data_IF_945208795964
#
_entry.id   IF_945208795964
#
_cell.length_a   1.000
_cell.length_b   1.000
_cell.length_c   1.000
_cell.angle_alpha   90.00
_cell.angle_beta   90.00
_cell.angle_gamma   90.00
#
_symmetry.space_group_name_H-M   'P 1'
#
loop_
_entity.id
_entity.type
_entity.pdbx_description
1 polymer ?
#
# COMPACT_ATOMS: atom_id res chain seq x y z
N UNK A 1 12.22 74.63 40.28
CA UNK A 1 12.98 73.69 39.90
C UNK A 1 12.62 72.22 39.87
N UNK A 2 12.64 71.38 39.26
CA UNK A 2 12.90 70.20 39.34
C UNK A 2 11.89 69.41 37.81
N UNK A 3 13.27 69.15 36.90
CA UNK A 3 12.75 68.72 35.44
C UNK A 3 12.26 66.91 35.35
N UNK A 4 11.16 66.73 34.97
CA UNK A 4 10.98 65.67 34.78
C UNK A 4 10.96 65.03 33.14
N UNK A 5 11.75 64.21 32.96
CA UNK A 5 11.82 63.54 31.25
C UNK A 5 10.59 62.63 30.79
N UNK A 6 10.58 63.20 30.00
CA UNK A 6 9.74 62.18 28.68
C UNK A 6 10.43 60.99 28.59
N UNK A 7 9.79 59.82 29.37
CA UNK A 7 10.33 58.35 28.62
C UNK A 7 9.11 57.93 27.35
N UNK A 8 9.37 58.20 26.21
CA UNK A 8 8.06 57.71 25.67
C UNK A 8 8.11 55.76 25.20
N UNK A 9 7.13 55.34 25.99
CA UNK A 9 7.37 54.07 25.87
C UNK A 9 6.66 53.72 24.75
N UNK A 10 7.76 52.87 23.56
CA UNK A 10 7.13 52.24 22.01
C UNK A 10 6.39 50.88 22.12
N UNK A 11 5.24 50.98 22.06
CA UNK A 11 4.85 49.85 21.79
C UNK A 11 4.65 49.27 20.39
N UNK A 12 5.58 47.77 20.65
CA UNK A 12 6.00 47.71 19.24
C UNK A 12 5.22 46.42 18.98
N UNK A 13 3.89 46.45 18.05
CA UNK A 13 2.96 45.64 17.69
C UNK A 13 3.33 44.85 17.00
N UNK A 14 4.44 43.57 17.30
CA UNK A 14 4.54 42.65 16.80
C UNK A 14 3.66 41.54 16.03
N UNK A 15 2.90 42.01 14.51
CA UNK A 15 2.18 41.40 13.18
C UNK A 15 2.46 39.67 13.25
N UNK A 16 2.48 38.71 14.27
CA UNK A 16 3.09 37.31 14.17
C UNK A 16 2.10 36.98 12.87
N UNK A 17 2.66 37.38 11.61
CA UNK A 17 2.57 36.59 10.53
C UNK A 17 2.27 35.13 10.44
N UNK A 18 1.32 34.46 10.42
CA UNK A 18 1.32 33.39 9.92
C UNK A 18 2.09 33.07 8.79
N UNK A 19 3.42 32.33 9.34
CA UNK A 19 3.85 31.57 7.83
C UNK A 19 3.87 30.43 8.07
N UNK A 20 2.46 30.41 6.97
CA UNK A 20 2.31 28.50 6.78
C UNK A 20 3.45 28.39 5.87
N UNK A 21 4.32 27.85 6.58
CA UNK A 21 5.48 26.92 5.78
C UNK A 21 4.87 25.85 5.59
N UNK A 22 3.97 26.16 4.32
CA UNK A 22 3.37 24.63 3.32
C UNK A 22 4.92 23.62 2.96
N UNK A 23 4.59 22.45 4.08
CA UNK A 23 5.83 21.24 3.70
C UNK A 23 5.77 21.31 2.02
N UNK A 24 6.66 21.46 1.75
CA UNK A 24 6.62 21.49 -0.24
C UNK A 24 6.34 19.82 -0.20
N UNK A 25 5.31 20.00 -0.86
CA UNK A 25 5.19 18.43 -2.08
C UNK A 25 6.49 18.52 -2.30
N UNK A 26 6.97 16.78 -2.33
CA UNK A 26 8.22 16.68 -3.01
C UNK A 26 7.23 16.56 -4.31
N UNK A 27 8.40 17.44 -5.36
CA UNK A 27 8.42 18.10 -7.05
C UNK A 27 8.20 16.78 -7.70
N UNK A 28 7.91 15.42 -7.24
CA UNK A 28 7.78 13.99 -7.57
C UNK A 28 6.31 13.64 -7.96
N UNK A 29 5.86 13.25 -9.00
CA UNK A 29 4.33 12.51 -9.25
C UNK A 29 4.96 10.66 -8.90
N UNK A 30 4.13 10.21 -9.13
CA UNK A 30 4.22 8.68 -9.49
C UNK A 30 3.58 7.83 -9.88
N UNK A 31 4.73 7.21 -10.52
CA UNK A 31 3.84 6.26 -11.63
C UNK A 31 3.95 4.58 -11.27
N UNK A 32 3.08 4.38 -11.49
CA UNK A 32 2.83 2.80 -10.81
C UNK A 32 3.62 1.54 -11.62
N UNK A 33 4.43 0.47 -10.97
CA UNK A 33 5.20 -0.37 -10.90
C UNK A 33 4.57 -1.54 -10.64
N UNK A 34 3.67 -2.22 -11.47
CA UNK A 34 2.92 -3.15 -11.31
C UNK A 34 3.29 -4.57 -11.14
N UNK A 35 2.70 -5.13 -9.71
CA UNK A 35 2.87 -6.10 -8.71
C UNK A 35 1.97 -7.28 -9.56
N UNK A 36 0.80 -7.73 -9.50
CA UNK A 36 -0.28 -8.27 -9.62
C UNK A 36 -1.73 -7.82 -10.10
N UNK A 37 -1.84 -8.70 -10.80
CA UNK A 37 -3.20 -8.80 -11.64
C UNK A 37 -4.76 -8.66 -10.84
N UNK A 38 -5.27 -9.31 -9.65
CA UNK A 38 -6.01 -9.58 -8.90
C UNK A 38 -5.30 -9.93 -7.51
N UNK A 39 -4.83 -8.94 -6.94
CA UNK A 39 -4.32 -8.81 -5.53
C UNK A 39 -4.71 -7.85 -4.21
N UNK A 40 -4.79 -8.28 -3.34
CA UNK A 40 -4.63 -6.72 -2.28
C UNK A 40 -3.48 -7.18 -1.43
N UNK A 41 -2.82 -6.02 -1.34
CA UNK A 41 -1.35 -5.86 -0.41
C UNK A 41 -1.99 -5.56 0.79
N UNK A 42 -1.11 -6.41 2.16
CA UNK A 42 -1.65 -6.08 3.56
C UNK A 42 -0.40 -4.86 3.97
N UNK A 43 0.66 -5.83 4.02
CA UNK A 43 2.00 -5.05 4.27
C UNK A 43 3.37 -4.59 3.40
N UNK A 44 4.44 -4.02 3.50
CA UNK A 44 5.54 -4.17 2.54
C UNK A 44 6.58 -3.39 3.58
N UNK A 45 7.64 -3.86 3.22
CA UNK A 45 9.36 -3.66 4.09
C UNK A 45 9.87 -2.85 3.32
N UNK A 46 10.97 -2.22 3.77
CA UNK A 46 11.84 -1.10 2.96
C UNK A 46 12.58 -1.36 1.88
N UNK A 47 12.21 -2.81 1.72
CA UNK A 47 13.48 -3.15 0.28
C UNK A 47 12.14 -3.96 -0.63
N UNK A 48 10.99 -3.20 -0.32
CA UNK A 48 9.68 -3.54 -1.14
C UNK A 48 9.18 -4.63 -1.69
N UNK A 49 9.43 -5.74 -0.61
CA UNK A 49 9.04 -7.14 -0.58
C UNK A 49 7.43 -6.71 0.07
N UNK A 50 6.28 -7.64 -0.49
CA UNK A 50 5.00 -7.39 -0.12
C UNK A 50 4.41 -8.48 0.27
N UNK A 51 4.08 -8.72 1.38
CA UNK A 51 2.72 -9.62 1.35
C UNK A 51 1.24 -9.36 1.23
N UNK A 52 -0.01 -10.30 1.17
CA UNK A 52 -1.47 -9.92 0.76
C UNK A 52 -1.63 -11.31 0.74
N UNK A 53 -2.72 -10.72 -0.27
CA UNK A 53 -3.70 -12.15 -0.63
C UNK A 53 -4.08 -11.75 -2.38
N UNK A 54 -4.22 -12.93 -3.37
CA UNK A 54 -3.95 -12.73 -4.51
C UNK A 54 -4.90 -14.02 -5.08
N UNK A 55 -5.90 -13.31 -6.30
CA UNK A 55 -6.14 -14.37 -7.03
C UNK A 55 -5.47 -14.84 -7.85
N UNK A 56 -5.62 -16.42 -8.15
CA UNK A 56 -4.48 -16.23 -9.90
C UNK A 56 -5.63 -16.74 -10.58
N UNK A 57 -5.37 -16.21 -12.34
CA UNK A 57 -6.01 -16.51 -13.03
C UNK A 57 -6.08 -17.99 -13.39
N UNK A 58 -7.43 -18.40 -12.95
CA UNK A 58 -7.98 -19.83 -13.24
C UNK A 58 -7.97 -20.50 -14.71
N UNK A 59 -7.47 -19.27 -15.67
CA UNK A 59 -7.59 -19.66 -17.34
C UNK A 59 -9.03 -19.63 -17.83
N UNK A 60 -9.83 -19.30 -17.40
CA UNK A 60 -10.97 -19.93 -17.82
C UNK A 60 -11.99 -18.42 -18.04
N UNK A 61 -11.54 -17.24 -17.92
CA UNK A 61 -11.86 -15.80 -18.19
C UNK A 61 -13.03 -15.71 -16.99
N UNK A 62 -13.86 -14.91 -17.15
CA UNK A 62 -14.81 -14.37 -15.96
C UNK A 62 -15.76 -15.30 -15.69
N UNK A 63 -15.37 -17.10 -16.28
CA UNK A 63 -16.12 -17.53 -16.13
C UNK A 63 -15.96 -19.04 -14.81
N UNK A 64 -14.54 -18.36 -14.14
CA UNK A 64 -14.47 -19.28 -12.93
C UNK A 64 -14.28 -18.43 -11.81
N UNK A 65 -14.23 -18.80 -10.28
CA UNK A 65 -13.66 -18.40 -9.09
C UNK A 65 -12.33 -18.93 -9.38
N UNK A 66 -11.42 -17.90 -8.92
CA UNK A 66 -10.55 -18.21 -8.27
C UNK A 66 -9.87 -18.75 -7.00
N UNK A 67 -9.20 -19.38 -6.10
CA UNK A 67 -9.20 -19.46 -5.00
C UNK A 67 -8.05 -18.03 -4.46
N UNK A 68 -8.17 -17.82 -3.17
CA UNK A 68 -7.47 -16.87 -2.96
C UNK A 68 -6.68 -17.36 -2.34
N UNK A 69 -5.40 -16.29 -2.23
CA UNK A 69 -4.10 -17.81 -1.26
C UNK A 69 -3.49 -15.82 -0.75
N UNK A 70 -3.24 -16.56 0.02
CA UNK A 70 -1.64 -15.53 0.90
C UNK A 70 -0.47 -15.74 0.31
N UNK A 71 0.16 -14.56 0.14
CA UNK A 71 0.91 -14.58 -0.72
C UNK A 71 2.20 -13.73 -0.53
N UNK A 72 3.16 -13.59 -0.92
CA UNK A 72 4.40 -12.73 -0.78
C UNK A 72 4.70 -12.63 -2.00
N UNK A 73 5.47 -11.58 -2.45
CA UNK A 73 5.72 -11.23 -3.69
C UNK A 73 7.30 -10.16 -3.50
N UNK A 74 8.48 -11.08 -3.52
CA UNK A 74 9.83 -10.97 -3.65
C UNK A 74 10.76 -10.86 -4.61
N UNK A 75 11.28 -9.32 -4.83
CA UNK A 75 11.92 -9.30 -6.20
C UNK A 75 10.88 -9.72 -7.36
N UNK A 76 9.55 -9.70 -7.57
CA UNK A 76 9.15 -9.85 -8.62
C UNK A 76 8.31 -10.57 -8.86
N UNK A 77 8.59 -12.44 -7.88
CA UNK A 77 8.45 -13.58 -7.44
C UNK A 77 7.11 -13.64 -6.81
N UNK A 78 6.05 -14.18 -7.39
CA UNK A 78 5.23 -14.61 -6.32
C UNK A 78 5.05 -15.65 -5.33
N UNK A 79 4.92 -15.53 -4.61
CA UNK A 79 5.24 -17.10 -3.82
C UNK A 79 4.34 -17.62 -3.06
N UNK A 80 3.61 -18.18 -2.64
CA UNK A 80 2.25 -18.67 -1.60
C UNK A 80 2.69 -19.20 -0.46
N UNK A 81 2.05 -18.71 0.58
CA UNK A 81 2.98 -18.89 1.46
C UNK A 81 2.18 -20.80 2.59
N UNK A 82 2.99 -21.23 3.23
CA UNK A 82 2.81 -22.53 3.31
C UNK A 82 1.60 -22.16 4.50
N UNK A 83 0.28 -23.25 4.09
CA UNK A 83 -0.41 -23.72 5.33
C UNK A 83 -0.15 -24.02 6.88
N UNK A 84 -0.27 -24.07 7.95
CA UNK A 84 -0.20 -24.30 8.86
C UNK A 84 -0.85 -25.58 9.81
N UNK A 85 -0.09 -26.43 10.03
CA UNK A 85 -0.57 -28.19 10.47
C UNK A 85 -1.68 -27.84 11.50
N UNK A 86 -2.67 -28.06 11.29
CA UNK A 86 -3.86 -28.65 11.48
C UNK A 86 -5.38 -27.52 12.10
N UNK A 87 -4.76 -26.54 11.13
CA UNK A 87 -5.81 -25.23 11.03
C UNK A 87 -5.89 -24.87 9.17
N UNK A 88 -7.43 -24.35 8.87
CA UNK A 88 -7.62 -23.88 7.67
C UNK A 88 -7.62 -22.57 8.30
N UNK A 89 -7.07 -22.13 6.98
CA UNK A 89 -7.14 -20.46 6.66
C UNK A 89 -5.94 -19.45 7.40
N UNK A 90 -5.13 -18.60 6.49
CA UNK A 90 -4.46 -18.11 7.16
C UNK A 90 -4.41 -16.47 6.90
N UNK A 91 -4.60 -16.00 7.59
CA UNK A 91 -4.24 -14.72 7.44
C UNK A 91 -2.86 -13.84 7.46
N UNK A 92 -2.78 -12.84 7.10
CA UNK A 92 -1.12 -11.91 7.31
C UNK A 92 -1.36 -10.41 8.03
N UNK A 93 -0.58 -10.09 8.60
CA UNK A 93 -0.74 -8.72 9.39
C UNK A 93 0.52 -7.81 9.41
N UNK A 94 1.90 -8.19 8.70
CA UNK A 94 2.39 -7.63 8.88
C UNK A 94 4.28 -8.33 8.46
N UNK A 95 5.20 -7.61 7.76
CA UNK A 95 6.50 -8.61 7.34
C UNK A 95 7.58 -7.35 7.54
N UNK A 96 8.78 -8.21 8.26
CA UNK A 96 9.86 -6.97 8.73
C UNK A 96 10.32 -6.66 7.77
N UNK A 97 11.76 -6.40 7.86
CA UNK A 97 13.30 -5.99 6.58
C UNK A 97 13.86 -7.55 6.31
N UNK A 98 13.79 -8.11 7.14
CA UNK A 98 14.10 -9.29 7.02
C UNK A 98 13.67 -10.60 6.26
N UNK A 99 12.31 -10.15 5.97
CA UNK A 99 11.14 -10.83 5.25
C UNK A 99 10.49 -11.72 6.03
N UNK A 100 10.49 -11.57 7.64
CA UNK A 100 9.98 -12.35 8.18
C UNK A 100 8.37 -12.13 7.99
N UNK A 101 7.26 -12.83 8.38
CA UNK A 101 5.72 -12.08 8.46
C UNK A 101 5.14 -13.14 9.56
N UNK A 102 4.53 -12.10 10.18
CA UNK A 102 3.53 -12.74 11.18
C UNK A 102 2.09 -12.26 10.69
N UNK A 103 0.91 -13.26 11.76
CA UNK A 103 -0.44 -12.97 10.79
C UNK A 103 -0.92 -14.52 11.75
N UNK A 104 -2.06 -14.50 11.62
CA UNK A 104 -3.12 -15.92 12.16
C UNK A 104 -3.30 -16.54 11.16
N UNK A 105 -3.12 -18.12 12.11
CA UNK A 105 -3.70 -19.39 11.08
C UNK A 105 -5.06 -19.81 12.07
N UNK A 106 -5.84 -20.30 10.97
CA UNK A 106 -7.85 -20.59 11.87
C UNK A 106 -8.62 -19.60 11.38
N UNK A 107 -9.75 -19.85 12.24
CA UNK A 107 -11.63 -19.33 12.03
C UNK A 107 -11.92 -19.69 12.93
N UNK A 108 -13.26 -18.75 13.28
CA UNK A 108 -13.71 -18.57 14.33
C UNK A 108 -13.53 -18.76 15.92
N UNK A 109 -12.37 -17.80 16.40
CA UNK A 109 -11.85 -17.42 17.78
C UNK A 109 -11.08 -19.23 17.97
N UNK A 110 -10.81 -20.01 17.24
CA UNK A 110 -9.75 -21.18 16.80
C UNK A 110 -8.59 -20.58 16.44
N UNK A 111 -8.01 -19.41 16.76
CA UNK A 111 -7.13 -19.00 16.00
C UNK A 111 -5.74 -19.15 16.55
N UNK A 112 -4.72 -19.24 15.69
CA UNK A 112 -2.98 -19.22 17.19
C UNK A 112 -2.38 -18.07 15.75
N UNK A 113 -1.69 -17.66 16.75
CA UNK A 113 -0.60 -16.29 16.16
C UNK A 113 0.57 -17.46 15.62
N UNK A 114 1.04 -16.86 14.48
CA UNK A 114 1.86 -17.59 13.41
C UNK A 114 2.68 -17.00 12.81
N UNK A 115 4.27 -16.82 12.45
CA UNK A 115 5.20 -16.61 12.19
C UNK A 115 5.49 -17.29 10.95
N UNK A 116 5.47 -16.56 9.48
CA UNK A 116 6.02 -17.21 8.25
C UNK A 116 7.78 -17.14 8.11
N UNK A 117 8.59 -17.76 8.29
CA UNK A 117 10.15 -17.45 8.30
C UNK A 117 10.52 -18.41 6.95
N UNK A 118 11.15 -16.77 6.52
CA UNK A 118 12.11 -17.25 5.46
C UNK A 118 13.30 -18.48 4.99
N UNK A 119 13.16 -19.09 4.04
CA UNK A 119 14.23 -19.88 4.18
C UNK A 119 14.62 -19.77 2.44
N UNK A 120 15.20 -19.06 1.86
CA UNK A 120 15.66 -18.79 0.64
C UNK A 120 14.58 -18.46 0.17
N UNK A 121 13.88 -18.78 -1.08
CA UNK A 121 13.27 -18.39 -1.83
C UNK A 121 11.76 -19.07 -1.10
N UNK A 122 11.87 -19.98 -0.23
CA UNK A 122 10.50 -20.24 0.20
C UNK A 122 10.38 -19.95 1.69
N UNK A 123 9.01 -20.24 2.42
CA UNK A 123 8.67 -20.13 3.30
C UNK A 123 8.09 -21.34 4.31
N UNK A 124 8.68 -21.09 5.78
CA UNK A 124 8.03 -22.23 6.84
C UNK A 124 7.47 -21.60 7.87
N UNK A 125 6.21 -22.23 8.13
CA UNK A 125 5.29 -21.68 8.78
C UNK A 125 5.95 -21.78 10.54
N UNK A 126 5.56 -21.31 11.48
CA UNK A 126 6.06 -21.62 12.57
C UNK A 126 4.44 -21.37 13.99
N UNK A 127 3.75 -22.33 14.27
CA UNK A 127 2.18 -21.68 15.23
C UNK A 127 3.23 -21.29 16.27
N UNK A 128 3.07 -20.25 16.61
CA UNK A 128 3.44 -19.36 18.49
C UNK A 128 2.72 -20.10 19.33
N UNK A 129 1.40 -20.88 18.88
CA UNK A 129 0.67 -21.40 19.88
C UNK A 129 0.07 -20.44 20.51
N UNK A 130 -0.84 -20.51 21.66
CA UNK A 130 -1.53 -19.72 22.23
C UNK A 130 -0.78 -19.11 24.05
N UNK A 131 -0.87 -18.06 24.59
CA UNK A 131 -0.31 -17.81 26.11
C UNK A 131 -0.73 -18.69 27.35
N UNK A 132 -0.04 -19.27 27.90
CA UNK A 132 -0.50 -19.97 29.10
C UNK A 132 -1.71 -19.48 29.59
N UNK A 133 -3.41 -20.50 29.47
CA UNK A 133 -4.31 -19.83 30.06
C UNK A 133 -5.56 -19.30 28.75
N UNK A 134 -4.83 -19.20 27.66
CA UNK A 134 -5.65 -18.84 26.77
C UNK A 134 -6.03 -19.94 25.55
N UNK A 135 -6.93 -19.23 24.76
CA UNK A 135 -7.89 -20.36 24.00
C UNK A 135 -7.43 -19.74 22.41
N UNK A 136 -6.91 -18.85 22.13
CA UNK A 136 -6.71 -18.36 21.10
C UNK A 136 -5.81 -17.43 20.80
N UNK A 137 -4.90 -17.14 19.86
CA UNK A 137 -4.26 -15.54 19.72
C UNK A 137 -4.18 -14.89 18.71
N UNK A 138 -3.80 -13.89 18.51
CA UNK A 138 -3.35 -13.47 17.03
C UNK A 138 -2.05 -12.56 17.16
N UNK A 139 -1.30 -12.37 15.99
CA UNK A 139 -0.33 -11.35 15.80
C UNK A 139 -0.70 -10.14 15.45
N UNK A 140 -0.56 -8.96 15.80
CA UNK A 140 -0.73 -7.75 14.84
C UNK A 140 0.72 -7.30 14.30
N UNK A 141 1.71 -7.58 14.80
CA UNK A 141 2.85 -6.98 13.84
C UNK A 141 4.34 -7.32 14.59
N UNK A 142 5.37 -7.41 14.09
CA UNK A 142 6.84 -7.99 13.96
C UNK A 142 7.70 -6.92 13.55
N UNK A 143 8.70 -7.21 14.48
CA UNK A 143 9.91 -6.06 14.52
C UNK A 143 10.88 -6.38 13.55
N UNK A 144 12.23 -5.62 13.19
CA UNK A 144 13.74 -6.27 12.65
C UNK A 144 14.36 -7.45 13.32
N UNK A 145 13.92 -6.98 14.86
CA UNK A 145 14.81 -8.06 15.58
C UNK A 145 13.98 -9.09 15.77
N UNK A 146 12.48 -9.82 14.73
CA UNK A 146 11.80 -10.62 15.10
C UNK A 146 10.94 -10.95 16.10
N UNK A 147 10.78 -9.80 16.92
CA UNK A 147 9.73 -9.91 18.00
C UNK A 147 8.45 -9.77 17.71
N UNK A 148 7.64 -10.49 17.88
CA UNK A 148 6.16 -10.56 17.68
C UNK A 148 5.04 -9.82 18.76
N UNK A 149 4.22 -9.10 18.31
CA UNK A 149 3.38 -8.35 19.62
C UNK A 149 2.14 -8.98 18.96
N UNK A 150 1.05 -9.73 19.89
CA UNK A 150 -0.73 -9.27 19.66
C UNK A 150 -0.96 -9.35 20.91
N UNK A 151 -2.31 -10.07 21.03
CA UNK A 151 -3.02 -10.53 22.00
C UNK A 151 -3.73 -12.19 21.77
N UNK A 152 -3.33 -12.37 23.22
CA UNK A 152 -4.07 -13.48 23.41
C UNK A 152 -5.93 -13.69 24.13
N UNK A 153 -6.49 -14.49 23.55
CA UNK A 153 -7.83 -14.32 24.26
C UNK A 153 -8.01 -15.74 25.16
N UNK A 154 -8.63 -15.41 26.56
CA UNK A 154 -9.14 -16.98 27.21
C UNK A 154 -10.67 -16.98 26.79
N UNK A 155 -10.84 -17.80 27.12
CA UNK A 155 -12.43 -18.52 26.77
C UNK A 155 -13.49 -17.33 27.59
N UNK A 156 -13.24 -17.18 28.68
CA UNK A 156 -14.32 -15.50 29.12
C UNK A 156 -14.21 -14.18 28.31
N UNK A 157 -13.34 -14.65 27.29
CA UNK A 157 -12.97 -13.11 26.66
C UNK A 157 -12.27 -12.28 26.88
N UNK A 158 -11.31 -12.56 27.55
CA UNK A 158 -10.37 -11.44 28.30
C UNK A 158 -9.32 -11.40 27.54
N UNK A 159 -8.73 -10.67 26.83
CA UNK A 159 -7.56 -10.38 26.51
C UNK A 159 -6.53 -10.41 27.45
N UNK A 160 -5.37 -10.60 26.29
CA UNK A 160 -3.93 -10.54 27.33
C UNK A 160 -2.70 -10.25 26.33
N UNK A 161 -2.00 -9.27 26.65
CA UNK A 161 -1.21 -8.74 25.47
C UNK A 161 0.18 -9.40 25.57
N UNK A 162 0.55 -10.08 24.62
CA UNK A 162 1.56 -10.78 24.16
C UNK A 162 2.90 -10.73 23.65
N UNK A 163 3.94 -10.83 23.96
CA UNK A 163 5.27 -11.20 23.08
C UNK A 163 5.90 -12.21 22.69
N UNK A 164 6.35 -12.02 21.74
CA UNK A 164 6.74 -13.47 20.98
C UNK A 164 8.31 -13.29 20.56
N UNK A 165 9.20 -14.03 21.00
CA UNK A 165 10.85 -14.05 20.45
C UNK A 165 10.91 -15.81 20.01
N UNK A 166 11.72 -15.67 19.14
CA UNK A 166 12.02 -17.40 18.83
C UNK A 166 12.59 -18.29 20.12
N UNK A 167 13.62 -17.49 20.89
CA UNK A 167 14.65 -18.24 21.93
C UNK A 167 13.37 -18.23 23.23
N UNK A 168 12.59 -17.21 23.15
CA UNK A 168 11.96 -17.37 24.52
C UNK A 168 10.45 -17.82 24.33
N UNK A 169 9.94 -18.39 23.36
CA UNK A 169 8.51 -18.32 23.39
C UNK A 169 7.39 -17.20 23.03
N UNK A 170 6.34 -17.66 23.40
CA UNK A 170 5.35 -16.54 24.11
C UNK A 170 5.29 -16.49 25.24
N UNK A 171 5.41 -14.63 25.75
CA UNK A 171 5.30 -14.24 27.16
C UNK A 171 4.45 -12.91 27.31
N UNK A 172 3.36 -12.98 28.60
CA UNK A 172 2.97 -12.06 28.77
C UNK A 172 3.44 -11.07 29.15
N UNK A 173 3.23 -9.47 28.16
CA UNK A 173 3.82 -8.32 28.09
C UNK A 173 3.49 -7.68 29.70
N UNK A 174 2.31 -7.73 30.39
CA UNK A 174 1.87 -7.60 31.41
C UNK A 174 2.65 -7.80 32.66
N UNK A 175 3.35 -9.17 32.54
CA UNK A 175 4.11 -9.55 33.68
C UNK A 175 5.74 -9.30 33.04
N UNK A 176 6.04 -8.00 32.61
CA UNK A 176 7.27 -7.76 32.07
C UNK A 176 7.11 -6.17 32.71
N UNK A 177 5.89 -5.72 32.79
CA UNK A 177 5.31 -4.08 33.44
C UNK A 177 4.84 -3.62 32.64
N UNK A 178 4.52 -3.92 31.32
CA UNK A 178 4.00 -3.07 30.12
C UNK A 178 2.42 -3.51 30.51
N UNK A 179 1.63 -2.35 30.01
CA UNK A 179 -0.19 -1.72 30.16
C UNK A 179 -0.64 -3.24 29.72
N UNK A 180 -1.72 -3.67 30.74
CA UNK A 180 -3.00 -4.55 29.99
C UNK A 180 -3.65 -3.92 28.88
N UNK A 181 -3.31 -4.02 27.82
CA UNK A 181 -3.73 -3.36 26.64
C UNK A 181 -3.22 -3.93 25.27
N UNK A 182 -3.91 -4.73 24.32
CA UNK A 182 -3.46 -5.08 23.45
C UNK A 182 -2.64 -4.20 22.36
N UNK A 183 -1.99 -4.58 21.67
CA UNK A 183 -1.24 -3.75 21.06
C UNK A 183 -2.43 -3.44 19.32
N UNK A 184 -1.58 -2.51 19.07
CA UNK A 184 -2.39 -2.04 17.85
C UNK A 184 -1.69 -1.81 16.86
N UNK A 185 -0.18 -1.69 16.73
CA UNK A 185 0.77 -1.29 15.78
C UNK A 185 2.72 -1.30 16.29
N UNK A 186 3.35 -1.72 15.63
CA UNK A 186 4.40 -2.16 15.89
C UNK A 186 5.52 -1.52 14.91
N UNK A 187 6.28 -0.53 15.64
CA UNK A 187 7.43 -0.10 14.36
C UNK A 187 8.55 -1.40 13.89
N UNK A 188 9.45 -0.70 13.41
CA UNK A 188 10.45 -1.29 12.89
C UNK A 188 11.62 -1.65 14.03
N UNK A 189 11.69 -0.39 14.46
CA UNK A 189 12.56 -0.88 16.03
C UNK A 189 11.77 -0.95 17.30
N UNK A 190 10.98 -1.91 17.22
CA UNK A 190 10.12 -2.58 18.94
C UNK A 190 9.47 -1.07 19.27
N UNK A 191 8.84 -0.13 18.82
CA UNK A 191 7.89 0.78 19.31
C UNK A 191 6.84 0.27 19.54
N UNK A 192 5.94 -0.14 20.24
CA UNK A 192 4.49 -0.47 20.69
C UNK A 192 3.14 0.69 20.62
N UNK A 193 2.45 0.56 19.86
CA UNK A 193 1.15 1.66 20.46
C UNK A 193 -0.02 0.78 20.47
N UNK A 194 -0.86 0.91 21.71
CA UNK A 194 -1.94 0.66 22.17
C UNK A 194 -3.07 1.88 22.51
N UNK A 195 -4.24 1.08 22.90
CA UNK A 195 -5.23 2.19 23.12
C UNK A 195 -5.06 3.50 23.47
N UNK A 196 -4.19 3.66 24.71
CA UNK A 196 -3.98 4.45 25.83
C UNK A 196 -2.55 4.81 26.28
N UNK A 197 -1.61 3.65 25.86
CA UNK A 197 -0.38 4.21 25.66
C UNK A 197 0.59 3.77 24.60
N UNK A 198 1.64 3.96 24.48
CA UNK A 198 3.06 3.20 24.01
C UNK A 198 4.35 3.37 24.38
N UNK A 199 4.92 2.42 24.33
CA UNK A 199 6.20 2.35 24.39
C UNK A 199 7.34 1.39 23.88
N UNK A 200 8.66 1.13 23.89
CA UNK A 200 9.74 0.50 23.35
C UNK A 200 9.73 -0.88 23.86
N UNK A 201 9.69 -2.35 23.14
CA UNK A 201 10.16 -3.12 23.59
C UNK A 201 10.93 -3.56 24.28
N UNK A 202 11.02 -4.07 25.52
CA UNK A 202 12.80 -4.38 26.72
C UNK A 202 12.68 -3.51 27.39
N UNK A 203 12.39 -2.57 27.45
CA UNK A 203 12.32 -1.20 28.33
C UNK A 203 10.69 -0.54 28.93
N UNK A 204 10.53 -1.44 30.12
CA UNK A 204 9.38 -1.03 30.63
C UNK A 204 8.97 0.27 31.08
N UNK A 205 10.21 0.88 31.41
CA UNK A 205 10.03 2.31 32.19
C UNK A 205 9.90 3.44 30.52
N UNK A 206 10.02 2.65 29.76
CA UNK A 206 9.21 3.94 28.33
C UNK A 206 7.80 4.06 27.98
N UNK A 207 7.38 3.14 28.83
CA UNK A 207 5.56 3.11 29.25
C UNK A 207 5.12 5.06 29.22
N UNK A 208 4.97 5.22 28.02
CA UNK A 208 4.33 6.54 28.13
C UNK A 208 3.05 6.40 27.72
N UNK A 209 1.77 7.19 28.64
CA UNK A 209 0.04 7.51 28.14
C UNK A 209 0.28 8.08 27.24
N UNK A 210 -0.89 8.02 26.76
CA UNK A 210 -0.81 9.01 25.48
C UNK A 210 -2.33 10.29 25.70
N UNK A 211 -1.53 11.23 24.98
CA UNK A 211 -2.49 11.90 25.66
C UNK A 211 -4.22 12.36 25.15
N UNK A 212 -5.39 12.92 26.16
CA UNK A 212 -6.37 12.86 25.54
C UNK A 212 -6.75 13.50 24.30
N UNK A 213 -7.71 12.48 23.98
CA UNK A 213 -8.44 12.78 22.37
C UNK A 213 -8.32 14.49 22.70
N UNK A 214 -8.83 15.46 21.45
CA UNK A 214 -9.15 16.67 21.30
C UNK A 214 -10.23 17.30 21.49
N UNK A 215 -10.48 18.47 21.99
CA UNK A 215 -11.67 18.55 22.72
C UNK A 215 -12.65 18.70 21.55
N UNK A 216 -13.66 18.89 21.76
CA UNK A 216 -15.10 18.72 20.99
C UNK A 216 -15.94 17.68 20.35
N UNK A 217 -15.55 16.37 21.63
CA UNK A 217 -16.49 15.08 21.49
C UNK A 217 -15.53 14.07 20.49
N UNK A 218 -14.61 14.12 20.53
CA UNK A 218 -13.53 13.03 19.97
C UNK A 218 -13.56 11.86 21.29
N UNK A 219 -12.95 10.73 20.13
CA UNK A 219 -12.64 9.43 21.19
C UNK A 219 -11.99 8.74 20.45
N UNK A 220 -10.54 7.90 20.93
CA UNK A 220 -9.50 7.32 20.20
C UNK A 220 -10.39 5.77 20.14
N UNK A 221 -10.17 5.34 18.97
CA UNK A 221 -10.84 3.71 18.28
C UNK A 221 -9.80 2.71 19.02
N UNK A 222 -10.20 1.57 19.57
CA UNK A 222 -9.52 0.61 19.49
C UNK A 222 -9.37 -0.38 18.14
N UNK A 223 -8.74 0.07 17.46
CA UNK A 223 -8.29 -0.22 15.97
C UNK A 223 -6.99 0.05 15.32
N UNK A 224 -6.58 -0.63 14.52
CA UNK A 224 -5.31 -0.76 13.80
C UNK A 224 -4.96 0.38 13.57
N UNK A 225 -3.61 0.91 13.90
CA UNK A 225 -2.75 2.24 14.31
C UNK A 225 -1.23 2.06 13.31
N UNK A 226 -0.71 3.22 12.34
CA UNK A 226 0.39 3.02 12.40
C UNK A 226 1.62 3.86 13.54
N UNK A 227 2.70 3.33 13.86
CA UNK A 227 3.55 4.07 14.75
C UNK A 227 5.26 3.90 14.13
N UNK A 228 5.66 5.19 14.07
CA UNK A 228 7.53 5.29 14.18
C UNK A 228 8.01 4.73 15.28
N UNK A 229 9.59 4.59 14.89
CA UNK A 229 10.23 4.60 16.12
C UNK A 229 10.38 5.44 17.28
N UNK A 230 10.17 6.60 16.62
CA UNK A 230 9.97 7.73 17.96
C UNK A 230 8.36 7.57 18.43
N UNK A 231 7.43 7.55 18.06
CA UNK A 231 6.36 7.08 18.20
C UNK A 231 5.24 8.34 18.25
N UNK A 232 5.55 8.55 17.20
CA UNK A 232 4.29 9.38 16.34
C UNK A 232 3.95 8.68 15.51
N UNK A 233 2.60 8.77 15.52
CA UNK A 233 0.97 7.72 15.07
C UNK A 233 0.17 8.23 14.32
N UNK A 234 -0.36 7.35 13.12
CA UNK A 234 -1.62 7.60 12.43
C UNK A 234 -2.47 7.04 13.05
N UNK A 235 -3.63 8.03 13.18
CA UNK A 235 -5.06 7.20 14.01
C UNK A 235 -6.14 7.75 13.56
N UNK A 236 -7.16 6.54 13.48
CA UNK A 236 -9.05 6.82 13.20
C UNK A 236 -9.29 7.43 14.65
N UNK A 237 -9.81 9.15 14.51
CA UNK A 237 -10.86 9.31 15.69
C UNK A 237 -12.05 9.33 15.21
N UNK A 238 -13.03 8.69 15.94
CA UNK A 238 -14.54 9.01 15.99
C UNK A 238 -15.06 10.54 16.41
N UNK A 239 -16.50 10.53 15.79
CA UNK A 239 -16.78 12.00 16.81
C UNK A 239 -18.21 11.68 16.59
N UNK A 240 -18.79 12.35 17.63
CA UNK A 240 -20.39 11.62 18.00
C UNK A 240 -21.09 10.26 18.88
N UNK A 241 -22.47 9.69 18.82
CA UNK A 241 -22.72 9.12 19.37
C UNK A 241 -23.47 7.84 18.07
N UNK A 242 -24.48 8.64 17.48
CA UNK A 242 -25.34 8.12 16.69
C UNK A 242 -24.60 7.76 15.24
N UNK A 243 -23.60 7.60 14.36
CA UNK A 243 -23.15 7.27 13.52
C UNK A 243 -21.47 7.77 13.32
N UNK A 244 -20.48 7.25 14.35
CA UNK A 244 -19.48 7.89 14.29
C UNK A 244 -18.29 7.72 12.85
N UNK A 245 -18.29 9.01 12.35
CA UNK A 245 -17.26 9.07 11.09
C UNK A 245 -16.23 8.83 11.78
N UNK A 246 -15.15 7.91 11.07
CA UNK A 246 -13.70 8.15 11.52
C UNK A 246 -13.00 9.04 10.48
N UNK A 247 -12.43 9.84 11.28
CA UNK A 247 -11.63 10.92 10.81
C UNK A 247 -10.00 10.96 11.10
N UNK A 248 -8.91 11.12 9.75
CA UNK A 248 -7.55 10.66 10.42
C UNK A 248 -6.69 11.78 10.88
N UNK A 249 -5.94 11.51 11.74
CA UNK A 249 -5.01 12.13 13.02
C UNK A 249 -3.80 11.48 12.42
N UNK A 250 -3.06 12.90 12.73
CA UNK A 250 -1.43 12.41 13.29
C UNK A 250 -1.23 12.80 14.62
N UNK A 251 -0.57 12.23 15.68
CA UNK A 251 -0.58 12.11 17.11
C UNK A 251 1.35 12.73 16.89
N UNK A 252 1.38 13.70 17.77
CA UNK A 252 2.95 13.79 17.36
C UNK A 252 3.66 13.66 18.91
N UNK A 253 4.48 12.92 18.96
CA UNK A 253 4.86 12.25 20.36
C UNK A 253 5.62 13.45 21.12
N UNK A 254 6.68 13.65 20.49
CA UNK A 254 8.28 14.25 21.19
C UNK A 254 7.79 15.78 20.98
N UNK A 255 7.36 16.41 22.33
CA UNK A 255 7.97 17.73 23.01
C UNK A 255 6.24 18.31 23.52
N UNK A 256 5.04 17.43 22.87
CA UNK A 256 3.41 18.45 22.82
C UNK A 256 2.29 17.32 23.49
N UNK A 257 2.56 16.13 23.10
CA UNK A 257 1.38 15.58 22.75
C UNK A 257 0.12 15.79 21.73
N UNK A 258 0.55 16.01 21.00
CA UNK A 258 -0.41 16.79 20.19
C UNK A 258 -1.73 16.01 19.24
N UNK A 259 -2.03 16.27 18.63
CA UNK A 259 -3.17 16.13 17.90
C UNK A 259 -3.29 16.79 16.86
N UNK A 260 -3.36 16.53 15.45
CA UNK A 260 -3.29 17.33 14.08
C UNK A 260 -4.73 16.45 13.08
N UNK A 261 -5.47 17.10 13.37
CA UNK A 261 -6.14 16.46 12.08
C UNK A 261 -5.90 16.66 11.05
N UNK A 262 -5.48 15.65 9.77
CA UNK A 262 -5.18 15.64 8.89
C UNK A 262 -6.49 15.57 7.69
N UNK A 263 -7.46 15.46 8.03
CA UNK A 263 -8.53 14.85 6.88
C UNK A 263 -9.86 15.21 7.93
N UNK A 264 -10.20 15.97 6.73
CA UNK A 264 -11.98 16.32 6.93
C UNK A 264 -13.31 15.80 6.12
N UNK A 265 -12.61 14.61 5.44
CA UNK A 265 -13.71 14.04 4.83
C UNK A 265 -13.84 12.68 5.76
N UNK A 266 -14.52 12.63 6.65
CA UNK A 266 -14.92 11.78 7.71
C UNK A 266 -15.46 10.25 6.63
N UNK A 267 -14.69 9.50 6.74
CA UNK A 267 -14.03 7.69 6.13
C UNK A 267 -15.48 7.09 6.19
N UNK A 268 -16.74 7.52 6.66
CA UNK A 268 -17.59 6.73 6.93
C UNK A 268 -17.46 5.67 8.27
N UNK A 269 -18.23 4.90 8.46
CA UNK A 269 -18.39 3.57 9.54
C UNK A 269 -17.47 2.82 9.15
N UNK A 270 -16.48 2.58 9.80
CA UNK A 270 -14.91 1.35 9.41
C UNK A 270 -14.81 1.11 7.69
N UNK A 271 -13.40 1.81 7.61
CA UNK A 271 -12.04 1.43 7.58
C UNK A 271 -10.76 0.76 8.39
N UNK A 272 -11.13 0.24 9.36
CA UNK A 272 -9.23 1.03 9.68
C UNK A 272 -8.34 -0.06 9.36
N UNK A 273 -8.56 -0.73 7.95
CA UNK A 273 -7.40 -0.51 7.16
C UNK A 273 -7.46 0.34 6.15
N UNK A 274 -7.57 1.71 6.09
CA UNK A 274 -7.91 2.96 5.70
C UNK A 274 -6.02 3.72 5.98
N UNK A 275 -5.55 2.80 7.19
CA UNK A 275 -4.02 3.55 7.60
C UNK A 275 -2.93 2.76 6.66
N UNK A 276 -2.56 3.49 6.02
CA UNK A 276 -0.97 3.13 5.68
C UNK A 276 0.22 2.75 6.39
N UNK A 277 0.90 4.10 6.42
CA UNK A 277 2.15 4.06 7.95
C UNK A 277 2.16 5.35 7.78
N UNK A 278 3.32 5.56 8.91
CA UNK A 278 3.85 6.83 8.97
C UNK A 278 5.41 6.81 9.27
N UNK A 279 6.42 7.26 8.43
CA UNK A 279 7.81 7.27 8.40
C UNK A 279 8.15 8.05 9.37
N UNK A 280 9.65 7.98 9.47
CA UNK A 280 10.18 9.28 10.50
C UNK A 280 10.00 10.87 10.30
N UNK A 281 10.05 11.12 8.75
CA UNK A 281 9.80 12.10 8.55
C UNK A 281 8.06 12.59 8.49
N UNK A 282 7.12 11.61 9.23
CA UNK A 282 5.88 11.91 9.62
C UNK A 282 4.98 12.24 8.26
N UNK A 283 5.49 11.36 7.54
CA UNK A 283 4.66 11.16 6.08
C UNK A 283 3.43 10.35 6.06
N UNK A 284 2.15 10.63 6.13
CA UNK A 284 1.14 9.31 6.59
C UNK A 284 0.66 9.20 5.31
N UNK A 285 0.57 7.55 5.26
CA UNK A 285 0.00 7.45 3.60
C UNK A 285 -1.40 6.83 4.52
N UNK A 286 -2.75 6.87 3.35
CA UNK A 286 -3.66 6.28 3.90
C UNK A 286 -4.87 6.00 2.85
N UNK A 287 -6.17 5.68 3.29
CA UNK A 287 -7.01 5.58 2.16
C UNK A 287 -8.25 6.32 2.55
N UNK A 288 -8.54 7.49 2.31
CA UNK A 288 -9.92 8.27 2.69
C UNK A 288 -10.67 8.11 1.92
N UNK A 289 -12.14 7.64 2.17
CA UNK A 289 -13.45 7.39 0.74
C UNK A 289 -13.05 6.80 -0.34
N UNK A 290 -12.35 5.64 -0.11
CA UNK A 290 -11.75 4.68 -1.15
C UNK A 290 -10.88 5.30 -2.22
N UNK A 291 -10.31 6.84 -1.57
CA UNK A 291 -9.49 7.45 -2.78
C UNK A 291 -7.80 7.33 -1.70
N UNK A 292 -6.84 7.00 -2.36
CA UNK A 292 -5.48 7.44 -1.79
C UNK A 292 -4.97 8.25 -1.42
N UNK A 293 -4.20 8.41 -0.42
CA UNK A 293 -3.68 9.56 0.02
C UNK A 293 -2.24 9.81 0.97
N UNK A 294 -2.11 11.15 1.04
CA UNK A 294 -0.39 11.15 1.21
C UNK A 294 -0.82 12.50 2.38
N UNK A 295 -0.07 12.73 3.28
CA UNK A 295 0.09 13.92 4.15
C UNK A 295 1.26 14.14 4.58
N UNK A 296 2.25 15.16 4.14
CA UNK A 296 3.71 15.03 4.03
C UNK A 296 3.90 15.82 5.21
N UNK A 297 5.29 15.58 6.11
CA UNK A 297 5.97 16.07 7.39
C UNK A 297 4.70 16.26 8.48
N UNK A 298 5.77 17.25 9.71
CA UNK A 298 4.89 16.78 10.36
C UNK A 298 3.23 17.94 10.54
N UNK A 299 3.33 18.91 9.55
CA UNK A 299 2.04 19.25 9.47
C UNK A 299 1.54 19.50 8.23
N UNK A 300 1.56 18.79 7.35
CA UNK A 300 0.66 18.51 6.22
C UNK A 300 -0.57 17.98 6.36
N UNK A 301 -1.49 18.37 5.49
CA UNK A 301 -3.01 17.74 5.28
C UNK A 301 -2.60 16.49 4.41
N UNK A 302 -3.56 15.78 3.97
CA UNK A 302 -3.76 14.92 2.75
C UNK A 302 -4.14 15.44 1.77
N UNK A 303 -3.20 15.01 0.79
CA UNK A 303 -3.57 15.01 -0.76
C UNK A 303 -3.73 14.01 -1.14
N UNK A 304 -4.46 14.08 -2.49
CA UNK A 304 -4.72 12.88 -3.21
C UNK A 304 -3.90 11.95 -3.57
N UNK A 305 -3.28 11.17 -3.78
CA UNK A 305 -2.56 10.25 -4.30
C UNK A 305 -3.14 10.65 -6.01
N UNK A 306 -4.18 10.83 -6.35
CA UNK A 306 -4.55 10.90 -7.99
C UNK A 306 -4.20 12.49 -8.83
N UNK A 307 -4.17 13.19 -7.60
CA UNK A 307 -3.27 14.51 -8.10
C UNK A 307 -1.67 14.45 -8.26
N UNK A 308 -1.19 13.33 -7.70
CA UNK A 308 0.28 13.16 -7.76
C UNK A 308 0.42 12.27 -8.76
N UNK A 309 -0.18 11.69 -9.38
CA UNK A 309 -0.38 10.46 -10.54
C UNK A 309 0.28 11.43 -11.81
N UNK A 310 1.17 10.24 -11.66
CA UNK A 310 1.57 10.81 -13.11
C UNK A 310 0.62 10.75 -14.59
N UNK A 311 0.64 11.38 -15.36
CA UNK A 311 -0.26 12.17 -16.07
C UNK A 311 -0.25 11.21 -17.47
N UNK A 312 0.78 10.77 -17.29
CA UNK A 312 1.23 9.66 -18.64
C UNK A 312 0.13 8.40 -18.58
N UNK A 313 0.02 8.31 -17.10
CA UNK A 313 -1.31 7.31 -17.10
C UNK A 313 -2.44 7.28 -16.90
N UNK A 314 -3.44 6.50 -17.14
CA UNK A 314 -5.16 6.79 -17.29
C UNK A 314 -5.26 6.21 -16.08
N UNK A 315 -5.63 6.10 -14.88
CA UNK A 315 -6.23 5.32 -13.92
C UNK A 315 -6.47 5.79 -12.53
N UNK A 316 -7.49 5.38 -11.83
CA UNK A 316 -7.75 6.08 -10.12
C UNK A 316 -7.06 5.64 -9.23
N UNK A 317 -6.70 5.94 -8.05
CA UNK A 317 -5.68 4.96 -7.35
C UNK A 317 -6.86 4.81 -5.89
N UNK A 318 -7.25 3.94 -5.73
CA UNK A 318 -8.20 3.39 -4.91
C UNK A 318 -7.80 2.88 -3.26
N UNK A 319 -6.41 3.06 -3.51
CA UNK A 319 -5.87 2.56 -2.13
C UNK A 319 -4.39 3.19 -1.77
N UNK A 320 -4.25 3.66 -0.91
CA UNK A 320 -3.21 4.17 -0.29
C UNK A 320 -2.96 3.33 1.21
N UNK A 321 -1.74 2.39 0.96
CA UNK A 321 -1.44 1.74 2.14
C UNK A 321 0.45 1.70 2.40
N UNK A 322 0.98 0.66 3.60
CA UNK A 322 2.28 1.20 3.86
C UNK A 322 3.38 1.71 2.16
N UNK A 323 3.90 2.69 3.11
CA UNK A 323 5.18 3.28 2.33
C UNK A 323 6.39 2.96 2.65
N UNK A 324 7.29 2.48 2.05
CA UNK A 324 8.80 2.26 2.35
C UNK A 324 9.98 3.29 2.49
N UNK A 325 10.87 2.90 3.12
CA UNK A 325 12.29 4.12 3.17
C UNK A 325 12.39 4.74 1.63
N UNK A 326 12.25 4.19 0.48
CA UNK A 326 12.52 4.97 -1.07
C UNK A 326 11.04 5.95 -1.18
N UNK A 327 10.01 5.71 -0.39
CA UNK A 327 8.78 6.31 -1.14
C UNK A 327 7.58 6.29 -1.91
N UNK A 328 8.46 4.61 -1.82
CA UNK A 328 7.20 3.81 -2.75
C UNK A 328 5.82 3.48 -2.22
N UNK A 329 4.94 3.32 -2.54
CA UNK A 329 3.80 3.63 -2.01
C UNK A 329 2.70 2.13 -2.11
N UNK A 330 2.39 1.01 -1.23
CA UNK A 330 1.59 -0.17 -1.60
C UNK A 330 0.62 0.66 -1.91
N UNK A 331 0.30 0.12 -3.17
CA UNK A 331 -1.76 0.87 -4.21
C UNK A 331 -2.34 -0.01 -4.76
N UNK A 332 -3.42 0.41 -4.61
CA UNK A 332 -4.64 -0.36 -5.58
C UNK A 332 -4.82 0.81 -7.13
N UNK A 333 -4.53 0.46 -7.88
CA UNK A 333 -5.49 0.74 -9.35
C UNK A 333 -6.17 0.06 -10.22
N UNK A 334 -7.47 0.81 -10.43
CA UNK A 334 -8.25 0.02 -11.70
C UNK A 334 -7.92 -0.03 -12.67
N UNK A 335 -8.04 -1.15 -13.95
CA UNK A 335 -7.87 -1.47 -14.92
C UNK A 335 -9.47 -2.48 -15.42
N UNK A 336 -10.11 -1.79 -16.27
CA UNK A 336 -11.19 -2.14 -15.98
C UNK A 336 -12.11 -2.10 -14.81
N UNK A 337 -12.75 -3.67 -14.57
CA UNK A 337 -13.02 -3.80 -13.11
C UNK A 337 -12.29 -4.45 -12.03
N UNK A 338 -11.23 -4.55 -12.58
CA UNK A 338 -10.00 -5.38 -11.64
C UNK A 338 -9.13 -4.23 -10.96
N UNK A 339 -9.30 -4.63 -9.58
CA UNK A 339 -8.35 -3.77 -8.61
C UNK A 339 -6.89 -4.65 -8.93
N UNK A 340 -5.93 -3.76 -9.56
CA UNK A 340 -4.84 -4.10 -9.80
C UNK A 340 -3.74 -4.22 -8.58
N UNK A 341 -2.80 -4.25 -8.15
CA UNK A 341 -1.89 -4.17 -7.09
C UNK A 341 -0.71 -3.23 -7.41
N UNK A 342 -0.06 -2.29 -7.17
CA UNK A 342 1.02 -1.66 -8.15
C UNK A 342 1.48 -1.30 -6.88
N UNK A 343 3.21 -0.89 -7.08
CA UNK A 343 3.80 -0.15 -6.38
C UNK A 343 3.95 1.02 -6.82
N UNK A 344 3.41 2.41 -6.16
CA UNK A 344 3.44 3.70 -6.84
C UNK A 344 5.04 4.12 -6.78
N UNK A 345 5.77 4.54 -7.18
CA UNK A 345 6.98 4.86 -7.48
C UNK A 345 7.60 6.29 -7.59
N UNK A 346 8.25 7.47 -6.62
CA UNK A 346 8.04 8.69 -6.81
C UNK A 346 8.97 8.80 -8.17
N UNK A 347 8.78 9.31 -9.03
CA UNK A 347 8.96 9.49 -10.42
C UNK A 347 9.32 10.88 -10.74
N UNK A 348 11.07 11.64 -11.31
CA UNK A 348 11.06 12.80 -11.58
C UNK A 348 10.99 13.29 -13.01
N UNK A 349 11.15 14.02 -13.42
CA UNK A 349 10.72 14.19 -14.98
C UNK A 349 11.99 14.28 -15.52
N UNK A 350 12.37 13.91 -17.04
CA UNK A 350 13.47 13.46 -17.34
C UNK A 350 13.97 14.90 -18.11
N UNK A 351 14.93 15.92 -17.76
CA UNK A 351 15.26 17.10 -18.34
C UNK A 351 16.04 16.69 -19.79
N UNK A 352 17.34 15.74 -19.81
CA UNK A 352 18.01 15.33 -20.81
C UNK A 352 18.49 13.65 -21.06
N UNK A 353 18.62 13.24 -22.43
CA UNK A 353 18.90 12.02 -22.62
C UNK A 353 17.79 11.38 -22.26
N UNK A 354 16.53 11.61 -22.87
CA UNK A 354 15.28 11.22 -22.58
C UNK A 354 14.73 10.08 -23.35
N UNK A 355 14.08 8.76 -22.71
CA UNK A 355 13.15 8.14 -23.86
C UNK A 355 11.54 8.52 -22.96
N UNK A 356 10.73 9.30 -24.49
CA UNK A 356 9.25 9.48 -24.02
C UNK A 356 8.53 8.70 -25.26
N UNK A 357 7.70 7.72 -24.51
CA UNK A 357 6.44 7.48 -25.37
C UNK A 357 5.42 8.49 -25.74
N UNK A 358 5.92 8.85 -26.83
CA UNK A 358 4.48 9.96 -27.71
C UNK A 358 3.37 9.81 -27.89
N UNK A 359 3.41 8.39 -28.36
CA UNK A 359 1.89 7.99 -29.03
C UNK A 359 1.94 6.37 -28.42
N UNK A 360 0.87 6.12 -28.10
CA UNK A 360 0.50 5.15 -28.11
C UNK A 360 -0.92 4.63 -28.31
N UNK A 361 -1.38 3.84 -29.22
CA UNK A 361 -2.60 3.31 -29.58
C UNK A 361 -3.15 2.05 -29.60
N UNK A 362 -3.93 1.73 -29.09
CA UNK A 362 -4.52 0.17 -28.95
C UNK A 362 -5.49 0.05 -30.26
N UNK A 363 -5.67 -1.14 -30.53
CA UNK A 363 -6.98 -1.37 -31.27
C UNK A 363 -7.53 -2.83 -31.09
N UNK A 364 -8.37 -3.37 -30.79
CA UNK A 364 -8.80 -4.56 -31.10
C UNK A 364 -9.71 -5.35 -31.94
N UNK A 365 -10.26 -6.23 -32.22
CA UNK A 365 -10.73 -7.16 -33.44
C UNK A 365 -11.25 -8.16 -32.93
N UNK A 366 -12.77 -8.43 -32.72
CA UNK A 366 -13.27 -10.26 -32.22
C UNK A 366 -12.77 -10.82 -33.32
N UNK A 367 -12.65 -12.02 -33.37
CA UNK A 367 -12.25 -12.92 -34.68
C UNK A 367 -13.22 -14.10 -33.71
N UNK A 368 -14.15 -14.35 -35.26
CA UNK A 368 -15.55 -15.52 -34.82
C UNK A 368 -15.02 -16.54 -35.58
N UNK A 369 -15.68 -17.75 -35.06
CA UNK A 369 -15.64 -18.92 -35.59
C UNK A 369 -16.52 -18.71 -36.47
N UNK A 370 -16.24 -18.98 -37.81
CA UNK A 370 -17.44 -19.16 -39.07
C UNK A 370 -18.43 -20.31 -39.06
N UNK A 371 -18.36 -21.19 -38.22
CA UNK A 371 -19.19 -22.36 -37.84
C UNK A 371 -19.75 -21.64 -36.81
N UNK A 372 -19.81 -20.67 -36.20
CA UNK A 372 -20.39 -20.34 -34.98
C UNK A 372 -20.42 -18.34 -34.25
N UNK A 373 -20.91 -17.80 -35.33
CA UNK A 373 -20.96 -16.71 -36.09
C UNK A 373 -21.77 -15.60 -34.55
N UNK A 374 -20.92 -14.59 -34.18
CA UNK A 374 -21.96 -13.75 -32.83
C UNK A 374 -21.69 -14.42 -31.16
N UNK A 375 -20.98 -15.57 -31.50
CA UNK A 375 -21.23 -16.11 -29.88
C UNK A 375 -19.72 -15.95 -29.54
N UNK A 376 -19.66 -16.17 -28.25
CA UNK A 376 -18.31 -16.24 -27.77
C UNK A 376 -18.35 -17.92 -26.89
N UNK A 377 -17.89 -18.72 -27.26
CA UNK A 377 -17.99 -20.27 -26.49
C UNK A 377 -17.32 -20.43 -25.96
N UNK A 378 -16.89 -20.13 -24.27
CA UNK A 378 -15.90 -20.96 -23.26
C UNK A 378 -15.09 -22.18 -23.80
N UNK A 379 -13.83 -22.36 -24.47
CA UNK A 379 -13.39 -23.25 -24.65
C UNK A 379 -12.85 -23.11 -26.08
N UNK A 380 -13.85 -22.41 -27.27
CA UNK A 380 -13.96 -22.51 -28.38
C UNK A 380 -12.16 -22.08 -28.89
N UNK A 381 -11.36 -22.25 -29.46
CA UNK A 381 -10.35 -22.02 -29.32
C UNK A 381 -10.09 -21.19 -30.85
N UNK A 382 -10.98 -20.86 -32.13
CA UNK A 382 -11.24 -20.14 -32.97
C UNK A 382 -11.74 -18.83 -32.73
N UNK A 383 -12.57 -19.23 -31.47
CA UNK A 383 -13.14 -17.43 -31.15
C UNK A 383 -12.17 -16.75 -30.25
N UNK A 384 -11.31 -15.41 -30.50
CA UNK A 384 -10.73 -14.41 -29.87
C UNK A 384 -10.40 -12.94 -30.37
N UNK A 385 -10.39 -12.60 -29.21
CA UNK A 385 -9.64 -11.18 -29.31
C UNK A 385 -8.56 -10.86 -29.93
N UNK A 386 -8.18 -9.91 -30.96
CA UNK A 386 -6.88 -9.85 -31.17
C UNK A 386 -6.84 -8.93 -30.81
N UNK A 387 -5.87 -8.06 -30.21
CA UNK A 387 -5.46 -6.76 -29.99
C UNK A 387 -3.83 -6.86 -30.36
N UNK A 388 -3.74 -5.15 -30.72
CA UNK A 388 -2.82 -4.45 -31.63
C UNK A 388 -2.34 -3.42 -30.83
N UNK A 389 -0.77 -3.15 -30.18
CA UNK A 389 -0.91 -1.98 -29.62
C UNK A 389 0.20 -1.74 -30.45
N UNK A 390 0.45 -0.13 -30.50
CA UNK A 390 1.72 0.60 -31.72
C UNK A 390 2.37 1.76 -30.26
N UNK A 391 3.05 1.53 -29.91
CA UNK A 391 3.58 2.47 -29.44
C UNK A 391 4.81 3.42 -30.26
N UNK A 392 4.85 5.10 -30.00
CA UNK A 392 5.87 5.68 -31.03
C UNK A 392 6.80 6.29 -29.66
N UNK A 393 8.33 5.67 -30.03
CA UNK A 393 9.13 6.17 -29.22
C UNK A 393 10.21 7.30 -29.53
N UNK A 394 10.38 8.63 -28.94
CA UNK A 394 11.23 9.78 -29.27
C UNK A 394 12.11 9.90 -28.07
N UNK A 395 12.89 10.76 -28.25
CA UNK A 395 13.74 11.60 -27.61
C UNK A 395 12.78 13.18 -26.92
N UNK A 396 13.53 13.65 -25.74
CA UNK A 396 13.18 14.41 -25.44
C UNK A 396 12.43 16.35 -25.87
N UNK A 397 13.31 15.55 -27.20
CA UNK A 397 13.10 16.72 -28.77
C UNK A 397 12.40 16.08 -29.99
N UNK A 398 12.01 14.89 -29.39
CA UNK A 398 10.64 14.54 -30.46
C UNK A 398 11.12 13.79 -31.49
N UNK A 399 12.57 13.38 -31.01
CA UNK A 399 13.76 12.75 -32.52
C UNK A 399 13.02 11.23 -32.16
N UNK A 400 12.81 10.46 -33.25
CA UNK A 400 12.44 9.44 -33.26
C UNK A 400 13.55 8.35 -32.55
N UNK A 401 13.52 7.18 -31.77
CA UNK A 401 14.80 6.68 -31.17
C UNK A 401 14.44 4.87 -31.74
N UNK A 402 15.25 4.71 -32.10
CA UNK A 402 15.65 3.29 -32.71
C UNK A 402 15.85 2.66 -31.93
N UNK A 403 16.54 0.91 -32.01
CA UNK A 403 16.88 0.26 -30.83
C UNK A 403 16.56 0.42 -29.41
N UNK A 404 15.38 0.96 -29.05
CA UNK A 404 14.82 0.69 -27.87
C UNK A 404 13.86 -0.29 -27.55
N UNK A 405 14.89 -1.24 -26.21
CA UNK A 405 13.91 -1.98 -25.64
C UNK A 405 12.48 -1.84 -25.05
N UNK A 406 11.58 -1.97 -25.55
CA UNK A 406 10.21 -1.55 -25.02
C UNK A 406 9.29 -2.80 -24.41
N UNK A 407 9.09 -2.66 -22.94
CA UNK A 407 8.43 -3.64 -22.26
C UNK A 407 6.82 -3.44 -21.80
N UNK A 408 5.82 -3.88 -22.30
CA UNK A 408 4.92 -3.54 -22.13
C UNK A 408 3.60 -4.60 -21.37
N UNK A 409 2.28 -4.40 -20.95
CA UNK A 409 1.40 -5.67 -20.32
C UNK A 409 0.06 -4.98 -21.15
N UNK A 410 -0.71 -6.32 -21.54
CA UNK A 410 -1.78 -6.41 -21.85
C UNK A 410 -2.33 -6.87 -20.46
N UNK A 411 -3.73 -5.97 -20.00
CA UNK A 411 -4.51 -6.37 -19.07
C UNK A 411 -5.89 -6.53 -19.70
N UNK A 412 -6.76 -7.16 -19.16
CA UNK A 412 -8.71 -7.10 -20.19
C UNK A 412 -9.10 -6.74 -18.01
N UNK A 413 -10.46 -6.98 -18.75
CA UNK A 413 -11.42 -6.44 -17.23
C UNK A 413 -11.08 -6.79 -15.69
N UNK A 414 -10.69 -8.27 -15.42
CA UNK A 414 -10.56 -9.21 -14.90
C UNK A 414 -9.13 -9.86 -14.75
N UNK A 415 -8.97 -10.72 -15.27
CA UNK A 415 -7.53 -11.78 -15.37
C UNK A 415 -6.10 -11.55 -16.05
N UNK A 416 -6.45 -10.99 -17.15
CA UNK A 416 -5.09 -11.42 -18.09
C UNK A 416 -4.03 -10.09 -17.93
N UNK A 417 -3.20 -10.96 -17.57
CA UNK A 417 -1.80 -10.35 -17.08
C UNK A 417 -0.49 -10.13 -17.54
N UNK A 418 -0.73 -10.17 -19.32
CA UNK A 418 0.16 -10.52 -20.36
C UNK A 418 1.71 -10.18 -20.57
N UNK A 419 2.83 -10.10 -19.81
CA UNK A 419 3.91 -8.53 -20.15
C UNK A 419 4.08 -9.42 -21.63
N UNK A 420 4.84 -8.30 -22.21
CA UNK A 420 5.30 -8.30 -23.83
C UNK A 420 6.66 -7.49 -23.61
N UNK A 421 7.62 -8.01 -24.99
CA UNK A 421 8.36 -7.10 -24.96
C UNK A 421 9.05 -6.82 -26.46
N UNK A 422 9.64 -5.76 -26.92
CA UNK A 422 9.90 -5.68 -28.39
C UNK A 422 11.06 -4.16 -28.47
N UNK A 423 11.45 -3.91 -29.54
CA UNK A 423 12.55 -3.33 -29.86
C UNK A 423 11.99 -2.35 -30.82
N UNK A 424 12.20 -1.05 -30.72
CA UNK A 424 11.51 -0.14 -31.71
C UNK A 424 12.18 -0.05 -33.09
N UNK A 425 11.68 -0.13 -34.10
CA UNK A 425 12.65 -0.36 -35.48
C UNK A 425 13.16 1.03 -36.13
N UNK A 426 13.99 1.71 -36.85
CA UNK A 426 14.34 2.96 -37.38
C UNK A 426 13.12 3.84 -37.72
N UNK A 427 11.92 3.82 -37.30
CA UNK A 427 11.00 4.86 -37.41
C UNK A 427 10.51 5.49 -35.86
N UNK A 428 11.18 4.67 -34.96
CA UNK A 428 10.69 4.47 -33.46
C UNK A 428 9.75 3.87 -32.99
N UNK A 429 9.20 2.91 -33.86
CA UNK A 429 7.99 2.39 -33.47
C UNK A 429 8.70 0.63 -33.09
N UNK A 430 7.63 0.35 -32.41
CA UNK A 430 7.54 -1.04 -31.26
C UNK A 430 5.68 -1.43 -31.48
N UNK A 431 6.05 -2.73 -31.94
CA UNK A 431 4.22 -3.24 -32.25
C UNK A 431 3.92 -4.73 -31.22
N UNK A 432 2.94 -4.85 -30.65
CA UNK A 432 2.57 -5.97 -30.01
C UNK A 432 1.22 -6.46 -30.31
N UNK A 433 1.21 -7.65 -30.43
CA UNK A 433 -0.05 -8.47 -30.47
C UNK A 433 -0.29 -9.93 -29.47
N UNK A 434 -1.48 -9.78 -29.02
CA UNK A 434 -1.94 -10.28 -28.24
C UNK A 434 -3.70 -10.75 -28.58
N UNK A 435 -3.15 -12.30 -28.12
CA UNK A 435 -4.43 -12.84 -28.34
C UNK A 435 -5.32 -13.42 -27.02
N UNK A 436 -6.54 -12.55 -26.96
CA UNK A 436 -7.45 -12.62 -25.51
C UNK A 436 -8.32 -13.62 -25.97
N UNK A 437 -9.01 -13.53 -24.91
CA UNK A 437 -10.00 -14.63 -24.56
C UNK A 437 -11.33 -14.09 -25.65
N UNK A 438 -12.19 -14.68 -26.52
CA UNK A 438 -13.43 -14.02 -26.96
C UNK A 438 -14.35 -13.42 -26.15
N UNK A 439 -14.48 -13.31 -24.65
CA UNK A 439 -15.85 -12.85 -24.21
C UNK A 439 -14.84 -11.70 -23.32
N UNK A 440 -13.94 -11.45 -23.35
CA UNK A 440 -13.38 -10.33 -22.57
C UNK A 440 -12.62 -9.36 -23.42
N UNK A 441 -12.11 -7.95 -23.82
CA UNK A 441 -11.23 -7.66 -24.36
C UNK A 441 -10.38 -7.08 -23.75
N UNK A 442 -8.94 -6.67 -24.56
CA UNK A 442 -8.15 -6.12 -23.62
C UNK A 442 -8.49 -4.31 -23.64
N UNK A 443 -8.87 -4.94 -22.14
CA UNK A 443 -9.03 -3.19 -21.43
C UNK A 443 -7.88 -2.35 -21.53
N UNK A 444 -7.23 -2.88 -21.03
CA UNK A 444 -5.61 -1.95 -21.43
C UNK A 444 -4.40 -3.03 -21.99
N UNK A 445 -3.32 -1.43 -22.36
CA UNK A 445 -2.10 -1.84 -22.36
C UNK A 445 -1.64 -1.00 -21.97
N UNK A 446 -0.63 -1.62 -21.08
CA UNK A 446 0.53 -0.10 -20.33
C UNK A 446 1.98 -0.55 -20.75
N UNK A 447 2.78 0.55 -21.26
CA UNK A 447 4.41 0.28 -21.25
C UNK A 447 4.71 0.59 -19.73
N UNK A 448 5.38 -0.63 -19.30
CA UNK A 448 5.59 -0.33 -17.71
C UNK A 448 7.16 0.16 -17.47
N UNK A 449 8.24 -0.26 -19.18
CA UNK A 449 9.43 0.44 -19.10
C UNK A 449 10.09 0.43 -20.53
N UNK A 450 11.17 1.12 -21.05
CA UNK A 450 11.78 1.24 -22.12
C UNK A 450 13.10 1.68 -21.97
N UNK A 451 14.16 0.89 -22.20
CA UNK A 451 15.54 0.78 -22.03
C UNK A 451 16.39 1.01 -23.64
N UNK A 452 17.50 1.92 -23.31
CA UNK A 452 18.60 1.72 -24.29
C UNK A 452 19.34 3.16 -23.90
N UNK A 453 20.77 2.54 -23.21
CA UNK A 453 22.12 3.12 -22.44
C UNK A 453 22.23 4.25 -23.85
N UNK A 454 22.71 5.28 -23.49
CA UNK A 454 22.56 6.11 -22.22
C UNK A 454 21.23 6.86 -21.66
N UNK A 455 20.22 6.48 -22.65
CA UNK A 455 18.23 7.67 -22.22
C UNK A 455 18.17 6.83 -21.17
N UNK A 456 17.52 7.74 -20.52
CA UNK A 456 16.30 7.50 -19.08
C UNK A 456 15.03 7.32 -19.78
N UNK A 457 14.32 6.72 -19.20
CA UNK A 457 12.93 6.66 -19.33
C UNK A 457 11.96 7.50 -18.48
N UNK A 458 11.53 8.59 -19.25
CA UNK A 458 10.69 9.77 -18.18
C UNK A 458 8.79 9.28 -18.14
N UNK A 459 8.85 8.69 -17.25
CA UNK A 459 7.67 7.87 -16.41
C UNK A 459 6.52 9.00 -16.45
N UNK A 460 7.05 10.24 -16.78
CA UNK A 460 6.25 11.76 -15.91
C UNK A 460 5.39 11.85 -17.33
N UNK A 461 5.56 11.68 -18.06
CA UNK A 461 4.79 12.22 -19.72
C UNK A 461 5.07 11.43 -20.59
N UNK A 462 3.76 11.72 -21.56
CA UNK A 462 3.63 11.09 -23.10
C UNK A 462 1.99 10.27 -22.74
N UNK A 463 1.88 9.35 -23.62
CA UNK A 463 0.98 8.35 -23.39
C UNK A 463 1.20 7.17 -22.84
N UNK A 464 1.49 6.28 -22.29
CA UNK A 464 1.60 5.13 -21.69
C UNK A 464 0.65 3.61 -21.22
N UNK A 465 -0.79 4.46 -21.22
CA UNK A 465 -1.76 3.51 -20.92
C UNK A 465 -2.43 4.15 -22.31
N UNK A 466 -3.23 2.67 -22.49
CA UNK A 466 -4.30 3.20 -23.65
C UNK A 466 -4.81 1.59 -23.78
N UNK A 467 -6.30 1.73 -24.29
CA UNK A 467 -7.05 1.21 -24.15
C UNK A 467 -8.11 0.75 -25.58
N UNK A 468 -8.68 -0.22 -25.53
CA UNK A 468 -9.51 -0.61 -26.77
C UNK A 468 -10.13 -1.92 -26.41
N UNK A 469 -12.08 -1.59 -26.16
CA UNK A 469 -12.52 -2.71 -26.27
C UNK A 469 -12.59 -2.89 -27.97
N UNK A 470 -13.06 -4.75 -27.72
CA UNK A 470 -13.14 -5.13 -29.60
C UNK A 470 -14.58 -4.54 -29.81
N UNK A 471 -14.55 -4.58 -31.45
CA UNK A 471 -15.92 -4.04 -32.23
C UNK A 471 -16.25 -5.43 -32.70
N UNK A 472 -17.66 -5.99 -31.99
CA UNK A 472 -18.54 -7.20 -32.25
C UNK A 472 -18.86 -6.58 -33.57
#
# INVERSE_FOLDING_TARGET
MKRFSAALLVIAFALAGTVTVRAESPTNVYAPDFVSAVAYGIAMNDVGDMVGTSYTDPGCGPFCLAPLETVVWKAGVRTVLPSVPGFTGTAVSAINNQGWICGSAGFFGFTDAVVWKPNGNAYTAIDLGVLPGTAHSVAIGIDDTNRVVGYATALSGFQTPFMWTKDGGMVDLTKQGFPNEIPLGISSGGTVATYSHWYRLGDPTSVTAMAPAPPGGWFVWNSAVAINDAGDQARGLGIGTEHPFTYMFRYHHEGTGTWQQIDFTGTGPQSPGGIGSINDAQDITNTVSGSARIAYGPDGLNQSLDALFSPAYKSSITSGGPMNASSQILAKIFVGLAGRLVRLTPVTACGTSCIKVSKLVVSAKFHQDPSDPGHCTPGNKKEYNLTHARAVVTSETGARLSGVLVSGRFMDEYWTNTRVSGTTNAKGIVQFNFKGPCGVGTEAFIVENATKEPLVFDKTVGVLAGSALPKF
#
